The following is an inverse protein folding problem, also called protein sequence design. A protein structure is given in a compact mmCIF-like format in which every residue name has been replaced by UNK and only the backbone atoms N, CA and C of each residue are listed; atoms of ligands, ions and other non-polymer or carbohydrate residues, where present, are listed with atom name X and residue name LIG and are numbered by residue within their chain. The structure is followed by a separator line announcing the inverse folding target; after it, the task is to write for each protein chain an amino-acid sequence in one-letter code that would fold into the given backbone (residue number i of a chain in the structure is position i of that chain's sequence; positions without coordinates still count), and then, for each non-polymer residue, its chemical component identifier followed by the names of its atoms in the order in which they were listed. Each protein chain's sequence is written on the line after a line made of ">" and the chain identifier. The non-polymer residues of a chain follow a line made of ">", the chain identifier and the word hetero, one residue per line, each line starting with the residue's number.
data_IF_397424952044
#
_entry.id   IF_397424952044
#
_cell.length_a   1.000
_cell.length_b   1.000
_cell.length_c   1.000
_cell.angle_alpha   90.00
_cell.angle_beta   90.00
_cell.angle_gamma   90.00
#
_symmetry.space_group_name_H-M   'P 1'
#
loop_
_entity.id
_entity.type
_entity.pdbx_description
1 polymer ?
#
# COMPACT_ATOMS: atom_id res chain seq x y z
N UNK A 1 -35.67 36.71 11.00
CA UNK A 1 -34.33 35.89 10.91
C UNK A 1 -33.67 36.74 10.94
N UNK A 2 -32.75 36.68 12.09
CA UNK A 2 -31.64 37.97 12.29
C UNK A 2 -30.56 38.05 11.59
N UNK A 3 -30.03 39.32 11.31
CA UNK A 3 -29.15 39.56 10.34
C UNK A 3 -27.79 39.11 11.33
N UNK A 4 -27.91 38.79 12.51
CA UNK A 4 -26.83 38.58 13.03
C UNK A 4 -26.52 36.72 13.00
N UNK A 5 -27.06 35.65 12.78
CA UNK A 5 -27.37 34.94 11.76
C UNK A 5 -26.68 34.37 10.59
N UNK A 6 -27.21 35.48 9.67
CA UNK A 6 -26.33 35.25 8.27
C UNK A 6 -24.77 35.61 8.12
N UNK A 7 -24.11 36.51 9.55
CA UNK A 7 -23.00 36.51 9.50
C UNK A 7 -22.06 35.75 10.20
N UNK A 8 -22.72 34.85 11.22
CA UNK A 8 -22.16 33.57 11.73
C UNK A 8 -21.97 32.02 10.63
N UNK A 9 -23.23 32.63 9.74
CA UNK A 9 -23.03 31.33 8.63
C UNK A 9 -21.83 31.54 7.43
N UNK A 10 -21.21 32.95 7.07
CA UNK A 10 -20.44 33.42 6.26
C UNK A 10 -19.05 32.92 7.02
N UNK A 11 -18.92 32.70 8.18
CA UNK A 11 -17.62 32.16 8.79
C UNK A 11 -17.27 31.17 8.83
N UNK A 12 -18.17 30.10 8.27
CA UNK A 12 -18.21 28.66 8.05
C UNK A 12 -18.27 28.37 6.63
N UNK A 13 -18.29 29.39 5.49
CA UNK A 13 -18.21 29.30 4.04
C UNK A 13 -16.82 29.12 3.29
N UNK A 14 -15.91 29.90 4.00
CA UNK A 14 -14.47 30.55 3.70
C UNK A 14 -13.76 29.34 4.04
N UNK A 15 -13.29 28.34 4.09
CA UNK A 15 -12.36 27.27 4.58
C UNK A 15 -10.84 27.91 4.50
N UNK A 16 -10.50 28.60 5.25
CA UNK A 16 -8.76 28.75 5.23
C UNK A 16 -8.27 27.61 4.40
N UNK A 17 -7.49 28.75 2.97
CA UNK A 17 -6.55 27.72 2.30
C UNK A 17 -5.41 27.42 3.47
N UNK A 18 -5.13 26.35 3.41
CA UNK A 18 -4.17 25.74 4.34
C UNK A 18 -3.33 25.30 3.03
N UNK A 19 -2.54 25.87 2.41
CA UNK A 19 -1.22 25.51 1.54
C UNK A 19 -1.70 24.39 1.26
N UNK A 20 -1.72 23.93 -0.19
CA UNK A 20 -1.69 22.72 -0.60
C UNK A 20 -0.12 22.34 -0.43
N UNK A 21 0.17 21.64 0.06
CA UNK A 21 1.69 21.20 0.16
C UNK A 21 2.07 20.54 -0.76
N UNK A 22 2.63 20.34 -2.12
CA UNK A 22 2.85 19.56 -3.18
C UNK A 22 2.52 18.17 -3.42
N UNK A 23 1.63 18.35 -4.65
CA UNK A 23 1.26 17.22 -5.04
C UNK A 23 2.15 16.04 -5.23
N UNK A 24 1.63 15.17 -4.19
CA UNK A 24 2.58 13.66 -3.67
C UNK A 24 2.04 13.00 -5.02
N UNK A 25 3.20 12.93 -5.94
CA UNK A 25 3.00 12.26 -6.90
C UNK A 25 3.01 10.84 -6.27
N UNK A 26 1.83 10.09 -6.95
CA UNK A 26 0.79 8.89 -7.00
C UNK A 26 2.07 7.86 -6.90
N UNK A 27 2.64 7.16 -6.55
CA UNK A 27 3.10 6.07 -6.51
C UNK A 27 2.97 5.37 -7.53
N UNK A 28 4.02 4.79 -8.42
CA UNK A 28 3.85 4.11 -9.46
C UNK A 28 3.50 2.80 -9.44
N UNK A 29 3.70 1.92 -8.04
CA UNK A 29 3.71 0.61 -7.59
C UNK A 29 2.61 0.74 -6.43
N UNK A 30 1.73 -0.23 -6.64
CA UNK A 30 0.46 -0.07 -5.48
C UNK A 30 -0.11 -1.34 -4.97
N UNK A 31 -0.47 -1.41 -3.77
CA UNK A 31 -1.22 -3.13 -3.13
C UNK A 31 -2.48 -2.81 -2.70
N UNK A 32 -2.91 -4.07 -2.32
CA UNK A 32 -4.74 -3.89 -2.06
C UNK A 32 -4.11 -5.31 -1.16
N UNK A 33 -4.46 -5.36 0.55
CA UNK A 33 -4.51 -6.46 0.64
C UNK A 33 -5.90 -7.07 1.23
N UNK A 34 -6.68 -8.31 1.48
CA UNK A 34 -8.13 -8.74 1.21
C UNK A 34 -7.50 -9.99 2.24
N UNK A 35 -8.42 -9.77 3.14
CA UNK A 35 -8.97 -10.96 4.06
C UNK A 35 -9.97 -11.94 3.23
N UNK A 36 -10.19 -12.41 2.22
CA UNK A 36 -10.77 -13.10 1.58
C UNK A 36 -11.33 -13.96 2.85
N UNK A 37 -11.21 -14.82 3.71
CA UNK A 37 -11.86 -15.42 4.80
C UNK A 37 -12.97 -14.51 5.75
N UNK A 38 -12.67 -13.18 6.08
CA UNK A 38 -14.05 -12.65 6.48
C UNK A 38 -14.15 -11.42 5.63
N UNK A 39 -13.97 -11.21 4.91
CA UNK A 39 -14.44 -9.88 3.10
C UNK A 39 -14.04 -8.94 4.18
N UNK A 40 -12.84 -8.73 4.45
CA UNK A 40 -12.46 -7.10 5.03
C UNK A 40 -11.00 -7.16 4.50
N UNK A 41 -10.86 -5.70 4.40
CA UNK A 41 -9.15 -5.44 4.10
C UNK A 41 -8.16 -5.78 5.13
N UNK A 42 -7.06 -6.08 4.48
CA UNK A 42 -6.17 -6.79 5.34
C UNK A 42 -5.22 -5.09 6.06
N UNK A 43 -6.18 -4.94 7.00
CA UNK A 43 -5.59 -3.71 7.53
C UNK A 43 -4.26 -4.28 8.38
N UNK A 44 -3.65 -3.21 8.88
CA UNK A 44 -2.42 -3.26 9.86
C UNK A 44 -1.33 -4.58 10.04
N UNK A 45 -1.00 -4.74 8.24
CA UNK A 45 -0.37 -5.75 8.00
C UNK A 45 1.12 -5.34 7.28
N UNK A 46 2.17 -5.41 7.96
CA UNK A 46 3.23 -4.89 7.76
C UNK A 46 3.91 -5.58 6.27
N UNK A 47 4.50 -4.79 5.80
CA UNK A 47 5.16 -4.99 4.75
C UNK A 47 6.49 -4.07 3.96
N UNK A 48 7.15 -5.24 3.38
CA UNK A 48 8.28 -4.48 2.91
C UNK A 48 8.38 -4.64 1.41
N UNK A 49 8.79 -3.31 0.58
CA UNK A 49 9.67 -3.32 -0.93
C UNK A 49 10.89 -3.78 -0.80
N UNK A 50 11.46 -4.51 -1.27
CA UNK A 50 12.84 -4.85 -2.08
C UNK A 50 13.21 -4.77 -3.42
N UNK A 51 14.02 -4.11 -3.54
CA UNK A 51 15.20 -4.32 -5.38
C UNK A 51 15.61 -5.43 -5.27
N UNK A 52 16.09 -6.08 -6.52
CA UNK A 52 17.18 -6.88 -6.48
C UNK A 52 17.91 -6.24 -7.30
N UNK A 53 19.18 -6.38 -6.82
CA UNK A 53 21.14 -5.83 -7.36
C UNK A 53 20.87 -6.83 -8.59
N UNK A 54 21.10 -6.04 -10.19
CA UNK A 54 20.89 -7.03 -11.44
C UNK A 54 21.95 -8.20 -11.35
N UNK A 55 23.31 -7.90 -10.74
CA UNK A 55 24.47 -8.52 -10.69
C UNK A 55 24.85 -9.39 -9.85
N UNK A 56 24.83 -8.73 -8.06
CA UNK A 56 24.77 -9.77 -7.50
C UNK A 56 23.63 -10.60 -6.82
N UNK A 57 22.25 -10.45 -7.32
CA UNK A 57 21.18 -11.08 -6.95
C UNK A 57 20.79 -10.75 -5.43
N UNK A 58 21.49 -9.75 -4.88
CA UNK A 58 21.01 -9.45 -3.41
C UNK A 58 19.79 -8.83 -3.61
N UNK A 59 19.37 -8.66 -2.49
CA UNK A 59 17.56 -7.73 -2.41
C UNK A 59 18.48 -6.83 -1.48
N UNK A 60 17.97 -5.42 -1.82
CA UNK A 60 18.42 -4.49 -1.04
C UNK A 60 16.81 -3.98 -0.77
N UNK A 61 16.63 -3.39 0.33
CA UNK A 61 15.23 -3.05 1.13
C UNK A 61 15.03 -1.37 0.39
N UNK A 62 14.14 -1.17 0.15
CA UNK A 62 13.70 0.12 -0.13
C UNK A 62 12.71 1.03 1.12
N UNK A 63 11.32 0.01 1.60
CA UNK A 63 10.80 0.76 2.27
C UNK A 63 10.22 -0.50 3.54
N UNK A 64 9.79 -0.10 4.50
CA UNK A 64 8.82 -0.86 5.07
C UNK A 64 7.53 -0.08 5.85
N UNK A 65 6.41 -0.45 5.50
CA UNK A 65 5.52 -0.02 5.39
C UNK A 65 4.39 -0.96 6.33
N UNK A 66 2.94 -0.03 6.27
CA UNK A 66 1.88 -0.85 7.29
C UNK A 66 0.48 -0.97 6.18
N UNK A 67 -0.42 -1.55 5.71
CA UNK A 67 -1.43 -1.42 5.49
C UNK A 67 -2.38 -0.45 5.93
N UNK A 68 -2.92 0.30 5.43
CA UNK A 68 -4.38 1.00 5.80
C UNK A 68 -5.28 0.79 6.40
N UNK A 69 -6.53 1.21 6.89
CA UNK A 69 -7.73 0.19 7.33
C UNK A 69 -8.34 0.35 6.00
N UNK A 70 -8.03 0.49 4.91
CA UNK A 70 -8.49 0.10 3.52
C UNK A 70 -7.61 -1.21 2.73
N UNK A 71 -6.82 -1.68 3.52
CA UNK A 71 -5.96 -2.65 3.21
C UNK A 71 -4.68 -2.56 2.08
N UNK A 72 -4.12 -0.84 2.31
CA UNK A 72 -3.48 -0.51 1.04
C UNK A 72 -2.60 0.71 1.78
N UNK A 73 -1.27 0.46 0.48
CA UNK A 73 -0.26 0.99 0.98
C UNK A 73 0.47 2.25 0.43
N UNK A 74 -0.09 3.55 0.26
CA UNK A 74 0.49 4.46 -0.52
C UNK A 74 1.88 4.71 -0.27
N UNK A 75 2.36 5.39 -1.38
CA UNK A 75 3.65 5.98 -0.96
C UNK A 75 5.08 4.97 -0.82
N UNK A 76 4.24 3.91 -1.59
CA UNK A 76 5.83 2.37 -1.80
C UNK A 76 6.74 2.85 -2.47
N UNK A 77 7.12 3.68 -3.64
CA UNK A 77 8.11 4.20 -4.01
C UNK A 77 7.61 5.17 -4.75
N UNK A 78 9.25 6.64 -5.30
CA UNK A 78 8.95 7.46 -5.74
C UNK A 78 8.78 7.02 -7.56
N UNK A 79 8.53 7.68 -8.40
CA UNK A 79 8.85 7.52 -9.62
C UNK A 79 10.17 7.56 -10.00
N UNK A 80 11.36 8.85 -9.54
CA UNK A 80 12.30 8.39 -9.66
C UNK A 80 12.99 7.60 -9.26
N UNK A 81 12.98 6.66 -7.78
CA UNK A 81 13.35 5.51 -8.02
C UNK A 81 12.65 4.17 -8.39
N UNK A 82 11.91 4.61 -9.51
CA UNK A 82 10.95 3.04 -9.56
C UNK A 82 11.61 2.89 -11.24
N UNK A 83 12.65 2.13 -11.20
CA UNK A 83 13.44 1.92 -12.60
C UNK A 83 13.24 0.65 -12.96
N UNK A 84 13.64 -0.01 -14.25
CA UNK A 84 13.28 -1.46 -14.37
C UNK A 84 14.61 -2.19 -13.80
N UNK A 85 13.34 -3.66 -13.84
CA UNK A 85 14.52 -4.61 -13.09
C UNK A 85 13.52 -5.28 -11.74
N UNK A 86 13.78 -6.42 -11.18
CA UNK A 86 13.26 -7.26 -10.05
C UNK A 86 13.08 -6.87 -8.78
N UNK A 87 11.53 -6.72 -8.40
CA UNK A 87 11.20 -6.35 -6.94
C UNK A 87 11.02 -7.04 -6.34
N UNK A 88 10.61 -7.50 -5.20
CA UNK A 88 10.01 -7.91 -3.65
C UNK A 88 8.98 -7.47 -3.25
N UNK A 89 7.87 -7.83 -2.67
CA UNK A 89 6.94 -7.15 -1.93
C UNK A 89 6.90 -8.65 -1.22
N UNK A 90 7.70 -8.87 0.05
CA UNK A 90 7.47 -9.58 1.61
C UNK A 90 6.26 -8.82 2.17
N UNK A 91 5.18 -9.90 2.64
CA UNK A 91 4.00 -9.50 3.76
C UNK A 91 4.02 -10.54 4.62
N UNK A 92 4.01 -9.86 6.39
CA UNK A 92 4.16 -10.54 7.36
C UNK A 92 2.73 -10.87 7.36
N UNK A 93 2.54 -12.26 6.54
CA UNK A 93 1.15 -13.09 7.27
C UNK A 93 0.66 -13.85 8.45
N UNK A 94 2.01 -14.23 9.05
CA UNK A 94 1.57 -14.99 10.50
C UNK A 94 1.54 -13.92 11.15
N UNK A 95 2.79 -12.72 11.47
CA UNK A 95 1.88 -11.78 12.31
C UNK A 95 0.47 -11.12 12.22
N UNK A 96 0.38 -11.16 10.89
CA UNK A 96 -1.45 -10.19 10.75
C UNK A 96 -2.26 -11.33 11.14
N UNK A 97 -2.21 -12.47 11.05
CA UNK A 97 -3.31 -13.77 11.67
C UNK A 97 -2.95 -13.64 13.33
N UNK A 98 -2.04 -13.65 13.42
CA UNK A 98 -1.56 -13.55 15.02
C UNK A 98 -2.59 -12.39 15.86
N UNK A 99 -2.15 -11.40 15.57
CA UNK A 99 -2.84 -10.67 15.71
C UNK A 99 -4.35 -10.79 15.80
N UNK A 100 -4.89 -11.48 15.09
CA UNK A 100 -6.34 -11.89 15.10
C UNK A 100 -6.81 -13.34 16.06
N UNK A 101 -5.39 -13.64 16.68
CA UNK A 101 -5.62 -14.94 17.68
C UNK A 101 -5.51 -16.20 16.40
N UNK A 102 -5.36 -16.07 15.21
CA UNK A 102 -5.19 -17.38 14.65
C UNK A 102 -4.21 -17.45 13.87
N UNK A 103 -3.94 -18.75 13.57
CA UNK A 103 -2.49 -18.90 13.07
C UNK A 103 -2.84 -19.50 11.25
N UNK A 104 -1.63 -18.61 10.89
CA UNK A 104 -1.16 -18.95 9.58
C UNK A 104 -0.68 -20.11 8.73
N UNK A 105 -0.80 -20.44 7.63
CA UNK A 105 0.13 -21.71 7.18
C UNK A 105 1.15 -20.85 6.64
N UNK A 106 1.21 -19.77 5.95
CA UNK A 106 2.35 -18.98 5.47
C UNK A 106 2.97 -18.46 6.88
N UNK A 107 4.51 -18.03 7.49
CA UNK A 107 4.72 -17.59 8.10
C UNK A 107 5.06 -16.21 6.95
N UNK A 108 4.70 -15.79 6.28
CA UNK A 108 5.12 -14.57 5.50
C UNK A 108 4.79 -15.09 3.50
N UNK A 109 4.53 -14.25 2.93
CA UNK A 109 3.93 -14.33 1.73
C UNK A 109 5.73 -13.27 0.76
N UNK A 110 6.03 -13.79 -0.12
CA UNK A 110 6.96 -13.01 -1.37
C UNK A 110 6.30 -13.32 -2.46
N UNK A 111 5.66 -11.75 -2.92
CA UNK A 111 5.56 -11.71 -4.05
C UNK A 111 7.20 -11.23 -4.90
N UNK A 112 7.52 -11.96 -6.13
CA UNK A 112 8.32 -11.24 -6.65
C UNK A 112 8.11 -11.15 -8.22
N UNK A 113 8.66 -9.68 -8.71
CA UNK A 113 7.53 -9.46 -10.04
C UNK A 113 8.98 -8.40 -10.52
N UNK A 114 8.20 -8.67 -12.03
CA UNK A 114 9.48 -7.71 -13.15
C UNK A 114 8.89 -6.13 -13.49
N UNK A 115 9.76 -5.21 -13.51
CA UNK A 115 9.24 -4.31 -13.98
C UNK A 115 9.83 -3.85 -15.57
N UNK A 116 9.46 -3.84 -16.43
CA UNK A 116 9.81 -3.84 -17.87
C UNK A 116 9.62 -2.31 -18.23
N UNK A 117 8.58 -1.89 -17.55
CA UNK A 117 8.30 0.11 -18.06
C UNK A 117 7.49 1.01 -17.03
N UNK A 118 8.58 1.49 -16.60
CA UNK A 118 8.03 2.10 -15.28
C UNK A 118 7.56 3.32 -15.76
N UNK A 119 7.06 3.36 -17.16
CA UNK A 119 5.81 4.50 -17.05
C UNK A 119 4.32 4.74 -16.85
N UNK A 120 4.02 2.90 -16.46
CA UNK A 120 3.22 1.89 -16.14
C UNK A 120 2.84 2.07 -14.75
N UNK A 121 1.43 1.79 -14.34
CA UNK A 121 1.32 1.71 -13.15
C UNK A 121 0.91 0.24 -13.16
N UNK A 122 1.76 -0.11 -11.49
CA UNK A 122 1.90 -1.22 -11.28
C UNK A 122 0.83 -1.62 -10.02
N UNK A 123 -0.05 -2.50 -9.99
CA UNK A 123 -0.72 -2.64 -8.75
C UNK A 123 -0.44 -4.42 -8.49
N UNK A 124 -0.45 -4.91 -7.59
CA UNK A 124 0.35 -6.08 -6.94
C UNK A 124 -0.25 -6.38 -5.53
N UNK A 125 -1.47 -6.76 -5.47
CA UNK A 125 -2.46 -7.26 -4.30
C UNK A 125 -2.26 -8.28 -4.01
N UNK A 126 -2.79 -8.99 -2.75
CA UNK A 126 -2.58 -10.26 -1.81
C UNK A 126 -4.07 -10.32 -1.32
N UNK A 127 -4.54 -11.68 -2.01
CA UNK A 127 -5.83 -12.02 -1.29
C UNK A 127 -5.34 -13.02 -0.74
N UNK A 128 -6.01 -13.08 0.75
CA UNK A 128 -5.31 -13.75 1.59
C UNK A 128 -6.55 -14.74 2.21
N UNK A 129 -6.22 -15.61 2.83
CA UNK A 129 -7.17 -16.73 3.74
C UNK A 129 -5.98 -17.02 4.38
N UNK A 130 -6.35 -18.09 5.58
CA UNK A 130 -5.29 -18.74 6.79
C UNK A 130 -4.36 -19.99 5.84
N UNK A 131 -4.96 -20.77 5.02
CA UNK A 131 -4.57 -21.78 3.79
C UNK A 131 -4.17 -21.23 2.34
N UNK A 132 -4.78 -19.91 1.71
CA UNK A 132 -4.82 -20.01 0.49
C UNK A 132 -3.95 -18.32 0.66
N UNK A 133 -3.33 -18.26 -0.80
CA UNK A 133 -3.46 -16.42 -1.24
C UNK A 133 -3.13 -16.78 -2.81
N UNK A 134 -3.30 -15.49 -3.11
CA UNK A 134 -3.31 -15.04 -4.76
C UNK A 134 -2.88 -13.72 -4.73
N UNK A 135 -2.04 -13.67 -5.83
CA UNK A 135 -1.99 -12.50 -6.79
C UNK A 135 -2.25 -11.78 -8.47
N UNK A 136 -2.25 -10.78 -8.72
CA UNK A 136 -2.28 -11.08 -10.04
C UNK A 136 -1.33 -9.63 -10.57
N UNK A 137 -1.30 -9.08 -11.48
CA UNK A 137 -0.88 -7.89 -11.68
C UNK A 137 -1.80 -6.82 -12.49
N UNK A 138 -2.27 -6.07 -11.79
CA UNK A 138 -3.72 -4.99 -12.23
C UNK A 138 -2.73 -3.86 -12.78
N UNK A 139 -3.77 -3.12 -13.66
CA UNK A 139 -3.36 -1.33 -14.05
C UNK A 139 -3.57 -0.06 -13.05
#
# INVERSE_FOLDING_TARGET
>A
MSAYRLQQLKGHLVAENKTASMASSQSPLTTHVLNTAMGIPGSNMTLNLYRQDPSTKAWSLIITRTTNDDGRCPGLITKQMFIPGVYKMHFDTAQYWESMGQASFYPYVEIVFTINDPSQKYHVPLLLSRFSYSTYRGS
#
